data_IF_268164894874
#
_entry.id   IF_268164894874
#
_cell.length_a   1.000
_cell.length_b   1.000
_cell.length_c   1.000
_cell.angle_alpha   90.00
_cell.angle_beta   90.00
_cell.angle_gamma   90.00
#
_symmetry.space_group_name_H-M   'P 1'
#
loop_
_entity.id
_entity.type
_entity.pdbx_description
1 polymer ?
#
# COMPACT_ATOMS: atom_id res chain seq x y z
N UNK A 1 45.18 3.24 -18.85
CA UNK A 1 44.24 2.53 -18.65
C UNK A 1 44.96 1.87 -17.43
N UNK A 2 43.77 1.49 -16.25
CA UNK A 2 43.89 0.99 -15.28
C UNK A 2 42.48 0.15 -14.77
N UNK A 3 41.90 -0.61 -15.79
CA UNK A 3 40.39 -1.18 -14.78
C UNK A 3 40.85 -2.42 -14.12
N UNK A 4 40.62 -2.03 -12.50
CA UNK A 4 40.41 -3.04 -11.64
C UNK A 4 39.41 -3.80 -11.70
N UNK A 5 39.23 -5.24 -12.06
CA UNK A 5 38.29 -6.26 -12.25
C UNK A 5 38.02 -6.36 -10.97
N UNK A 6 36.96 -6.39 -10.83
CA UNK A 6 36.27 -6.83 -9.74
C UNK A 6 36.17 -8.35 -9.78
N UNK A 7 36.27 -9.34 -8.69
CA UNK A 7 35.91 -10.46 -8.68
C UNK A 7 34.60 -10.62 -8.02
N UNK A 8 33.54 -11.04 -8.97
CA UNK A 8 32.48 -11.52 -8.76
C UNK A 8 32.50 -12.85 -7.30
N UNK A 9 31.61 -12.58 -6.32
CA UNK A 9 31.85 -14.15 -5.60
C UNK A 9 30.47 -14.31 -5.95
N UNK A 10 30.66 -15.72 -5.86
CA UNK A 10 30.08 -17.29 -6.14
C UNK A 10 29.35 -17.75 -5.00
N UNK A 11 27.79 -17.32 -4.91
CA UNK A 11 27.32 -17.69 -3.54
C UNK A 11 26.30 -19.25 -4.19
N UNK A 12 25.93 -19.92 -2.86
CA UNK A 12 25.32 -21.05 -3.18
C UNK A 12 24.18 -20.70 -2.23
N UNK A 13 23.09 -21.97 -3.11
CA UNK A 13 21.67 -21.98 -2.32
C UNK A 13 22.20 -22.36 -0.53
N UNK A 14 21.40 -21.59 0.36
CA UNK A 14 21.33 -22.30 1.58
C UNK A 14 20.12 -22.76 2.25
N UNK A 15 20.25 -23.33 2.89
CA UNK A 15 18.77 -24.17 3.89
C UNK A 15 18.94 -22.85 5.31
N UNK A 16 17.74 -22.32 5.70
CA UNK A 16 17.81 -21.83 6.86
C UNK A 16 16.55 -22.18 7.92
N UNK A 17 16.72 -23.04 8.81
CA UNK A 17 15.92 -22.59 10.02
C UNK A 17 15.20 -21.32 10.44
N UNK A 18 13.89 -21.39 10.43
CA UNK A 18 13.13 -20.35 10.54
C UNK A 18 13.05 -20.02 12.21
N UNK A 19 13.43 -19.20 12.60
CA UNK A 19 13.63 -18.57 14.30
C UNK A 19 12.15 -18.88 15.05
N UNK A 20 11.19 -18.33 14.19
CA UNK A 20 9.63 -18.41 15.01
C UNK A 20 9.04 -19.67 14.29
N UNK A 21 8.96 -20.39 13.06
CA UNK A 21 8.16 -21.31 12.88
C UNK A 21 8.71 -22.51 12.99
N UNK A 22 9.87 -22.48 12.81
CA UNK A 22 11.15 -23.94 13.33
C UNK A 22 10.74 -24.93 11.64
N UNK A 23 10.28 -24.91 10.49
CA UNK A 23 10.36 -25.00 9.18
C UNK A 23 11.45 -24.30 8.40
N UNK A 24 12.26 -25.10 7.72
CA UNK A 24 13.03 -24.59 6.56
C UNK A 24 12.86 -24.15 5.85
N UNK A 25 13.61 -22.87 5.13
CA UNK A 25 13.22 -21.79 4.23
C UNK A 25 14.83 -22.03 3.53
N UNK A 26 14.84 -22.02 1.89
CA UNK A 26 15.66 -21.49 1.15
C UNK A 26 16.22 -20.19 0.98
N UNK A 27 17.41 -19.76 1.03
CA UNK A 27 17.80 -18.41 0.21
C UNK A 27 18.71 -18.40 -1.15
N UNK A 28 18.84 -18.26 -1.86
CA UNK A 28 18.89 -18.51 -3.40
C UNK A 28 20.09 -17.54 -3.62
N UNK A 29 21.48 -18.06 -4.36
CA UNK A 29 22.39 -16.83 -4.49
C UNK A 29 21.93 -15.98 -5.31
N UNK A 30 20.97 -15.32 -5.71
CA UNK A 30 20.24 -14.34 -6.28
C UNK A 30 19.75 -12.99 -4.87
N UNK A 31 19.32 -14.11 -4.28
CA UNK A 31 18.94 -13.55 -2.44
C UNK A 31 20.28 -12.86 -2.17
N UNK A 32 20.99 -13.57 -2.04
CA UNK A 32 22.86 -13.36 -1.06
C UNK A 32 23.16 -11.74 -1.75
N UNK A 33 23.13 -11.88 -3.03
CA UNK A 33 23.21 -10.72 -4.33
C UNK A 33 22.45 -9.69 -3.62
N UNK A 34 21.30 -9.67 -3.16
CA UNK A 34 19.81 -8.55 -2.94
C UNK A 34 20.35 -8.18 -1.20
N UNK A 35 20.76 -9.13 -0.78
CA UNK A 35 21.18 -8.36 0.92
C UNK A 35 22.59 -8.17 1.22
N UNK A 36 23.65 -8.20 0.17
CA UNK A 36 24.95 -7.63 0.49
C UNK A 36 24.69 -6.25 -0.82
N UNK A 37 23.67 -6.05 -1.45
CA UNK A 37 23.29 -4.76 -2.13
C UNK A 37 22.45 -3.90 -0.99
N UNK A 38 21.96 -4.10 -0.62
CA UNK A 38 21.10 -3.33 0.61
C UNK A 38 22.03 -2.91 1.63
N UNK A 39 22.99 -3.74 2.45
CA UNK A 39 24.14 -4.10 3.21
C UNK A 39 22.88 -4.04 4.59
N UNK A 40 22.20 -5.73 4.76
CA UNK A 40 21.83 -6.35 5.81
C UNK A 40 22.13 -7.34 5.91
N UNK A 41 22.16 -8.32 6.77
CA UNK A 41 22.04 -9.62 7.03
C UNK A 41 20.60 -10.26 6.26
N UNK A 42 21.08 -11.74 5.62
CA UNK A 42 20.01 -12.42 5.42
C UNK A 42 19.32 -12.84 6.19
N UNK A 43 18.04 -13.17 6.13
CA UNK A 43 17.30 -13.16 7.44
C UNK A 43 17.57 -14.74 8.14
N UNK A 44 16.60 -14.63 9.42
CA UNK A 44 16.21 -15.13 10.42
C UNK A 44 15.23 -16.34 10.25
N UNK A 45 14.30 -15.01 9.66
CA UNK A 45 12.43 -15.58 9.75
C UNK A 45 12.41 -16.17 7.80
N UNK A 46 11.60 -16.78 7.67
CA UNK A 46 10.39 -17.18 6.96
C UNK A 46 9.61 -16.65 6.48
N UNK A 47 9.31 -16.15 4.98
CA UNK A 47 8.65 -15.44 4.31
C UNK A 47 7.01 -15.17 4.76
N UNK A 48 6.72 -16.39 5.56
CA UNK A 48 4.88 -16.38 5.94
C UNK A 48 4.92 -15.77 7.21
N UNK A 49 5.65 -16.37 8.20
CA UNK A 49 6.07 -15.17 9.26
C UNK A 49 6.62 -13.86 9.42
N UNK A 50 7.45 -13.13 8.15
CA UNK A 50 7.41 -11.95 7.85
C UNK A 50 6.22 -10.97 7.69
N UNK A 51 5.11 -12.01 6.71
CA UNK A 51 4.08 -11.52 6.21
C UNK A 51 2.72 -10.99 7.48
N UNK A 52 3.41 -12.09 8.34
CA UNK A 52 2.23 -12.03 9.85
C UNK A 52 2.74 -10.52 10.54
N UNK A 53 4.53 -10.27 10.78
CA UNK A 53 5.10 -9.30 10.83
C UNK A 53 3.99 -7.78 10.60
N UNK A 54 3.88 -7.88 9.06
CA UNK A 54 3.56 -6.85 8.60
C UNK A 54 1.84 -6.15 9.12
N UNK A 55 1.08 -7.57 8.49
CA UNK A 55 -0.19 -7.41 8.91
C UNK A 55 -0.84 -6.98 10.10
N UNK A 56 0.25 -7.57 11.29
CA UNK A 56 -0.08 -7.20 12.17
C UNK A 56 -0.38 -5.74 12.49
N UNK A 57 1.09 -4.84 12.04
CA UNK A 57 1.03 -3.51 11.85
C UNK A 57 0.39 -2.38 10.87
N UNK A 58 -0.80 -2.98 10.16
CA UNK A 58 -1.89 -2.67 9.43
C UNK A 58 -3.19 -2.56 10.44
N UNK A 59 -4.10 -1.23 10.37
CA UNK A 59 -5.46 -1.68 10.77
C UNK A 59 -5.98 -0.75 10.10
N UNK A 60 -7.28 -1.31 9.55
CA UNK A 60 -8.37 -1.03 8.85
C UNK A 60 -9.20 -0.22 8.89
N UNK A 61 -10.26 -1.25 9.32
CA UNK A 61 -11.40 -0.92 9.63
C UNK A 61 -11.81 -0.62 10.74
N UNK A 62 -11.27 -0.74 12.34
CA UNK A 62 -11.97 -0.71 13.44
C UNK A 62 -11.38 0.24 13.54
N UNK A 63 -12.74 1.29 14.32
CA UNK A 63 -13.39 2.42 14.42
C UNK A 63 -13.58 3.26 15.87
N UNK A 64 -13.14 3.44 16.97
CA UNK A 64 -13.76 3.68 18.08
C UNK A 64 -13.95 5.35 18.56
N UNK A 65 -14.85 5.57 19.20
CA UNK A 65 -15.58 6.75 19.85
C UNK A 65 -14.07 7.36 20.71
N UNK A 66 -13.69 8.38 20.67
CA UNK A 66 -12.89 8.64 21.42
C UNK A 66 -12.60 10.48 21.82
N UNK A 67 -11.44 11.13 22.51
CA UNK A 67 -11.34 12.45 22.50
C UNK A 67 -9.91 12.83 22.36
N UNK A 68 -9.41 13.59 21.31
CA UNK A 68 -8.57 14.37 21.12
C UNK A 68 -7.49 14.97 22.31
N UNK A 69 -6.81 13.99 22.52
CA UNK A 69 -5.38 14.50 24.08
C UNK A 69 -5.06 15.94 23.66
N UNK A 70 -5.15 16.49 22.86
CA UNK A 70 -4.39 18.06 22.42
C UNK A 70 -5.94 19.04 22.03
N UNK A 71 -7.29 18.52 22.27
CA UNK A 71 -8.15 20.31 22.34
C UNK A 71 -9.63 19.17 22.68
N UNK A 72 -9.62 18.11 23.46
CA UNK A 72 -10.99 17.87 23.79
C UNK A 72 -12.08 17.66 23.25
N UNK A 73 -11.78 17.25 21.90
CA UNK A 73 -12.93 17.50 20.53
C UNK A 73 -12.73 15.89 20.60
N UNK A 74 -14.06 15.42 20.52
CA UNK A 74 -14.84 13.83 19.98
C UNK A 74 -14.19 13.31 18.96
N UNK A 75 -13.69 12.34 18.65
CA UNK A 75 -12.86 11.71 17.58
C UNK A 75 -13.62 10.44 17.37
N UNK A 76 -13.53 9.94 16.11
CA UNK A 76 -12.97 8.52 15.89
C UNK A 76 -11.22 8.13 15.90
N UNK A 77 -11.21 7.40 15.82
CA UNK A 77 -10.10 6.74 16.71
C UNK A 77 -9.52 5.01 16.03
N UNK A 78 -8.10 5.01 15.52
CA UNK A 78 -7.60 3.94 15.31
C UNK A 78 -7.22 2.81 16.68
N UNK A 79 -7.42 3.37 17.62
CA UNK A 79 -6.73 2.94 19.10
C UNK A 79 -8.41 3.22 20.16
N UNK A 80 -7.73 1.78 20.68
CA UNK A 80 -8.99 1.76 21.85
C UNK A 80 -9.12 2.27 22.54
N UNK A 81 -9.41 3.26 23.69
CA UNK A 81 -9.83 4.26 24.78
C UNK A 81 -9.42 3.14 25.88
N UNK A 82 -9.36 1.64 25.51
CA UNK A 82 -8.56 1.01 26.72
C UNK A 82 -7.03 1.15 26.68
N UNK A 83 -6.30 1.63 25.67
CA UNK A 83 -4.93 1.70 25.10
C UNK A 83 -4.43 2.98 26.21
N UNK A 84 -3.13 2.88 26.00
CA UNK A 84 -2.49 3.44 26.86
C UNK A 84 -1.40 4.51 26.03
N UNK A 85 -2.63 4.83 24.86
CA UNK A 85 -1.78 5.94 23.67
C UNK A 85 -2.32 7.21 24.08
N UNK A 86 -1.25 8.38 23.62
CA UNK A 86 -2.07 9.61 23.83
C UNK A 86 -2.76 9.89 22.03
N UNK A 87 -3.63 10.29 21.77
CA UNK A 87 -4.18 10.46 20.64
C UNK A 87 -4.74 11.94 19.69
N UNK A 88 -4.34 12.25 18.66
CA UNK A 88 -4.60 13.56 18.53
C UNK A 88 -5.28 13.38 17.25
N UNK A 89 -6.08 14.18 17.08
CA UNK A 89 -7.55 14.56 15.96
C UNK A 89 -6.78 15.08 14.64
N UNK A 90 -6.56 14.68 13.10
CA UNK A 90 -6.02 15.01 12.55
C UNK A 90 -5.95 16.53 12.56
N UNK A 91 -6.87 17.33 12.50
CA UNK A 91 -6.09 19.00 12.42
C UNK A 91 -5.20 19.31 13.86
N UNK A 92 -4.81 18.38 14.74
CA UNK A 92 -3.86 18.55 15.88
C UNK A 92 -2.12 18.01 14.99
N UNK A 93 -3.12 16.85 14.24
CA UNK A 93 -1.83 15.97 14.16
C UNK A 93 -1.11 16.22 13.19
N UNK A 94 -1.25 17.27 12.00
CA UNK A 94 -1.01 18.08 11.04
C UNK A 94 -0.85 19.71 11.57
N UNK A 95 -1.10 20.11 12.89
CA UNK A 95 -0.72 21.32 12.92
C UNK A 95 0.13 21.69 14.04
N UNK A 96 0.67 22.96 13.84
CA UNK A 96 1.67 23.35 14.69
C UNK A 96 2.02 23.54 16.15
N UNK A 97 1.04 22.73 16.65
CA UNK A 97 0.97 23.03 18.57
C UNK A 97 2.09 21.63 19.04
N UNK A 98 2.82 20.66 18.19
CA UNK A 98 3.46 19.82 18.85
C UNK A 98 4.70 19.30 17.99
N UNK A 99 5.98 19.26 17.83
CA UNK A 99 6.62 18.54 17.22
C UNK A 99 7.55 17.25 17.68
N UNK A 100 8.22 16.14 17.04
CA UNK A 100 8.74 14.83 17.66
C UNK A 100 9.68 15.05 18.02
N UNK A 101 10.36 16.36 17.99
CA UNK A 101 11.96 16.47 18.53
C UNK A 101 11.57 17.34 20.24
N UNK A 102 10.26 17.36 20.38
CA UNK A 102 10.03 17.39 21.94
C UNK A 102 10.33 16.42 22.74
N UNK A 103 10.05 15.27 22.27
CA UNK A 103 10.08 13.55 22.82
C UNK A 103 11.65 12.81 22.39
N UNK A 104 12.55 13.92 21.78
CA UNK A 104 13.74 13.16 21.27
C UNK A 104 14.17 12.47 22.76
N UNK A 105 15.17 11.38 22.45
CA UNK A 105 16.01 11.11 23.40
C UNK A 105 17.43 10.40 22.77
N UNK A 106 18.67 10.55 23.54
CA UNK A 106 19.82 9.98 23.40
C UNK A 106 19.64 8.75 23.19
N UNK A 107 20.44 8.19 22.56
CA UNK A 107 21.09 6.61 22.62
C UNK A 107 21.84 5.80 23.94
N UNK A 108 21.26 4.89 23.91
CA UNK A 108 21.65 4.42 25.46
C UNK A 108 22.39 3.32 24.94
N UNK A 109 23.66 3.00 25.21
CA UNK A 109 24.30 1.57 24.64
C UNK A 109 24.15 0.62 25.70
N UNK A 110 23.48 0.58 27.38
CA UNK A 110 22.76 -0.50 27.69
C UNK A 110 21.76 -1.18 28.21
N UNK A 111 20.47 -0.25 26.47
CA UNK A 111 19.80 -0.85 26.25
C UNK A 111 19.58 -1.51 24.94
N UNK A 112 18.79 -2.57 25.09
CA UNK A 112 18.75 -3.06 23.12
C UNK A 112 17.37 -1.80 22.23
N UNK A 113 17.91 -1.71 20.94
CA UNK A 113 17.64 -1.04 19.93
C UNK A 113 15.92 -0.63 20.52
N UNK A 114 15.52 -1.83 19.99
CA UNK A 114 13.85 -1.91 19.76
C UNK A 114 13.02 -1.74 20.93
N UNK A 115 13.61 -2.27 22.37
CA UNK A 115 13.08 -1.47 23.71
C UNK A 115 13.04 0.05 24.07
N UNK A 116 14.11 0.73 23.43
CA UNK A 116 13.87 2.26 23.51
C UNK A 116 13.22 3.00 22.53
N UNK A 117 12.57 2.12 21.13
CA UNK A 117 12.27 2.78 20.40
C UNK A 117 10.93 2.03 20.65
N UNK A 118 10.42 1.23 21.22
CA UNK A 118 9.05 0.95 21.97
C UNK A 118 8.74 2.02 22.82
N UNK A 119 9.40 2.49 24.16
CA UNK A 119 9.46 2.86 25.05
C UNK A 119 9.21 4.45 24.49
N UNK A 120 9.95 4.86 23.51
CA UNK A 120 9.38 6.40 22.58
C UNK A 120 8.15 6.46 22.00
N UNK A 121 7.88 5.50 21.12
CA UNK A 121 6.53 4.91 20.94
C UNK A 121 5.66 5.52 21.19
N UNK A 122 5.24 5.02 22.82
CA UNK A 122 4.05 4.92 23.26
C UNK A 122 4.20 6.54 24.13
N UNK A 123 4.91 7.35 24.13
CA UNK A 123 4.97 8.72 24.62
C UNK A 123 4.54 9.80 23.57
N UNK A 124 4.82 9.27 22.27
CA UNK A 124 4.85 10.27 21.41
C UNK A 124 3.34 10.38 20.71
N UNK A 125 2.71 11.35 20.74
CA UNK A 125 1.19 11.33 20.02
C UNK A 125 1.10 10.32 19.05
N UNK A 126 -0.08 10.06 18.54
CA UNK A 126 -0.66 8.86 17.95
C UNK A 126 -1.83 9.97 16.77
N UNK A 127 -1.80 10.12 15.57
CA UNK A 127 -3.18 10.35 14.49
C UNK A 127 -4.29 9.24 14.97
N UNK A 128 -5.05 9.75 15.16
CA UNK A 128 -6.41 9.31 15.51
C UNK A 128 -7.21 8.00 14.25
N UNK A 129 -6.96 8.91 13.21
CA UNK A 129 -6.79 7.85 11.74
C UNK A 129 -6.34 8.94 10.56
N UNK A 130 -5.67 8.04 9.86
CA UNK A 130 -4.79 8.66 8.85
C UNK A 130 -5.59 9.28 7.98
N UNK A 131 -5.69 10.59 7.85
CA UNK A 131 -6.46 11.52 7.16
C UNK A 131 -5.22 13.28 7.11
N UNK A 132 -4.91 13.64 5.95
CA UNK A 132 -4.32 14.39 5.29
C UNK A 132 -5.31 15.40 4.66
N UNK A 133 -5.19 16.70 4.27
CA UNK A 133 -5.52 17.44 3.63
C UNK A 133 -7.14 17.73 2.71
N UNK A 134 -7.92 16.75 3.86
CA UNK A 134 -9.56 16.20 3.38
C UNK A 134 -10.39 17.23 4.24
N UNK A 135 -11.42 17.47 3.53
CA UNK A 135 -13.13 18.19 3.65
C UNK A 135 -13.71 17.29 4.18
N UNK A 136 -14.92 17.18 4.85
CA UNK A 136 -16.43 17.09 5.24
C UNK A 136 -16.37 15.34 5.03
N UNK A 137 -15.40 14.90 5.63
CA UNK A 137 -15.06 13.43 5.55
C UNK A 137 -15.18 12.54 7.01
N UNK A 138 -15.91 11.59 7.05
CA UNK A 138 -16.51 11.31 7.99
C UNK A 138 -16.52 9.48 8.29
N UNK A 139 -15.69 9.47 9.02
CA UNK A 139 -15.29 7.72 9.42
C UNK A 139 -14.54 6.78 8.27
N UNK A 140 -13.54 8.35 7.93
CA UNK A 140 -12.64 7.31 7.06
C UNK A 140 -11.51 7.49 7.62
N UNK A 141 -10.31 7.12 6.62
CA UNK A 141 -9.27 6.62 7.15
C UNK A 141 -7.89 6.37 5.66
N UNK A 142 -6.60 6.33 6.01
CA UNK A 142 -5.79 6.43 4.79
C UNK A 142 -6.18 7.36 3.80
N UNK A 143 -6.51 8.20 3.95
CA UNK A 143 -7.28 9.65 2.94
C UNK A 143 -6.47 10.56 2.85
N UNK A 144 -5.87 11.30 1.73
CA UNK A 144 -5.14 12.76 1.22
C UNK A 144 -5.92 13.16 0.34
N UNK A 145 -5.91 14.38 0.53
CA UNK A 145 -6.88 15.59 -0.31
C UNK A 145 -8.39 15.09 -1.10
N UNK A 146 -8.91 14.41 0.27
CA UNK A 146 -10.50 14.05 -0.11
C UNK A 146 -11.72 14.89 0.47
N UNK A 147 -12.30 14.96 -0.29
CA UNK A 147 -13.83 15.54 0.09
C UNK A 147 -15.15 15.34 -0.26
N UNK A 148 -16.09 15.05 1.01
CA UNK A 148 -17.33 15.04 0.98
C UNK A 148 -17.85 13.53 1.06
N UNK A 149 -16.44 12.95 1.98
CA UNK A 149 -16.23 11.33 1.67
C UNK A 149 -16.72 10.58 3.55
N UNK A 150 -17.81 9.49 2.64
CA UNK A 150 -18.38 8.77 4.14
C UNK A 150 -17.95 6.98 3.98
N UNK A 151 -17.64 6.98 5.08
CA UNK A 151 -17.01 5.35 5.50
C UNK A 151 -16.20 5.21 4.43
N UNK A 152 -14.50 5.47 4.01
CA UNK A 152 -13.90 5.77 2.80
C UNK A 152 -12.25 5.19 3.45
N UNK A 153 -12.31 3.96 3.08
CA UNK A 153 -10.61 3.61 3.28
C UNK A 153 -9.27 3.68 1.96
N UNK A 154 -8.27 4.06 2.59
CA UNK A 154 -7.15 4.20 1.76
C UNK A 154 -7.16 5.07 0.32
N UNK A 155 -8.02 6.42 0.76
CA UNK A 155 -8.83 7.50 -0.69
C UNK A 155 -7.60 8.47 -1.16
N UNK A 156 -7.32 8.87 -2.05
CA UNK A 156 -6.58 9.64 -2.25
C UNK A 156 -6.91 10.64 -3.37
N UNK A 157 -7.24 11.94 -3.54
CA UNK A 157 -8.01 12.98 -4.22
C UNK A 157 -9.47 12.23 -4.18
N UNK A 158 -9.98 12.07 -3.81
CA UNK A 158 -11.63 11.65 -4.19
C UNK A 158 -12.91 12.35 -3.77
N UNK A 159 -13.70 12.69 -4.17
CA UNK A 159 -14.87 13.45 -4.12
C UNK A 159 -16.04 13.16 -4.10
N UNK A 160 -16.80 13.06 -3.00
CA UNK A 160 -17.94 12.66 -3.01
C UNK A 160 -18.39 10.99 -3.04
N UNK A 161 -16.92 10.45 -2.23
CA UNK A 161 -17.66 8.91 -2.22
C UNK A 161 -17.92 8.09 -0.96
N UNK A 162 -18.42 7.19 -1.02
CA UNK A 162 -19.32 6.44 0.09
C UNK A 162 -18.83 5.00 -0.05
N UNK A 163 -18.57 4.72 1.05
CA UNK A 163 -19.04 3.57 1.35
C UNK A 163 -17.22 2.41 0.49
N UNK A 164 -16.36 3.07 0.56
CA UNK A 164 -15.28 1.99 -0.71
C UNK A 164 -14.02 2.41 0.17
N UNK A 165 -13.19 1.68 -0.84
CA UNK A 165 -11.62 1.33 -0.36
C UNK A 165 -10.71 1.47 -1.72
N UNK A 166 -9.72 2.22 -1.38
CA UNK A 166 -9.15 2.26 -2.53
C UNK A 166 -9.38 3.44 -3.54
N UNK A 167 -10.27 4.21 -2.99
CA UNK A 167 -10.97 5.19 -4.53
C UNK A 167 -9.70 6.42 -4.81
N UNK A 168 -8.85 6.42 -5.41
CA UNK A 168 -7.50 7.47 -5.91
C UNK A 168 -8.20 8.62 -6.84
N UNK A 169 -8.96 8.52 -7.49
CA UNK A 169 -10.03 7.65 -8.02
C UNK A 169 -11.43 7.88 -7.37
N UNK A 170 -12.05 9.80 -7.90
CA UNK A 170 -13.19 10.21 -8.39
C UNK A 170 -14.37 9.19 -8.65
N UNK A 171 -15.36 9.90 -8.64
CA UNK A 171 -16.68 10.07 -9.81
C UNK A 171 -18.10 10.59 -9.13
N UNK A 172 -19.03 9.71 -9.55
CA UNK A 172 -20.55 10.46 -8.83
C UNK A 172 -20.94 10.49 -7.85
N UNK A 173 -19.81 9.65 -7.12
CA UNK A 173 -19.61 6.58 -6.07
C UNK A 173 -20.55 6.20 -5.15
N UNK A 174 -21.36 4.85 -5.75
CA UNK A 174 -22.25 3.68 -5.46
C UNK A 174 -21.39 2.31 -6.51
N UNK A 175 -19.71 2.84 -6.31
CA UNK A 175 -18.83 2.20 -7.33
C UNK A 175 -17.49 2.49 -6.93
N UNK A 176 -16.83 1.33 -7.30
CA UNK A 176 -16.13 0.70 -6.13
C UNK A 176 -14.46 0.38 -6.57
N UNK A 177 -13.82 -0.23 -5.77
CA UNK A 177 -12.60 -0.36 -5.05
C UNK A 177 -11.04 -0.72 -6.07
N UNK A 178 -11.60 -1.00 -7.57
CA UNK A 178 -10.69 -0.48 -8.72
C UNK A 178 -11.12 -0.05 -10.37
N UNK A 179 -10.98 1.15 -9.85
CA UNK A 179 -10.60 1.97 -11.65
C UNK A 179 -9.66 2.94 -11.60
N UNK A 180 -9.14 2.81 -12.44
CA UNK A 180 -7.25 3.79 -11.97
C UNK A 180 -8.25 5.43 -12.79
N UNK A 181 -9.60 6.03 -12.50
CA UNK A 181 -10.45 6.77 -13.18
C UNK A 181 -11.36 7.69 -12.97
N UNK A 182 -12.06 8.12 -13.25
CA UNK A 182 -13.52 8.26 -12.38
C UNK A 182 -14.88 7.29 -12.73
N UNK A 183 -15.62 6.72 -11.69
CA UNK A 183 -16.41 6.52 -11.65
C UNK A 183 -16.86 6.48 -10.08
N UNK A 184 -18.39 6.58 -9.29
CA UNK A 184 -19.34 6.76 -10.16
C UNK A 184 -19.61 7.11 -11.69
N UNK A 185 -20.70 5.66 -12.37
CA UNK A 185 -21.45 6.56 -13.09
C UNK A 185 -22.92 5.17 -12.50
N UNK A 186 -22.69 4.66 -11.76
CA UNK A 186 -23.71 3.34 -11.53
C UNK A 186 -23.34 2.07 -12.22
N UNK A 187 -21.99 1.89 -12.02
CA UNK A 187 -21.25 0.06 -11.32
C UNK A 187 -20.78 -0.12 -12.27
N UNK A 188 -19.32 0.45 -12.29
CA UNK A 188 -18.31 -0.56 -11.77
C UNK A 188 -17.30 -1.86 -11.97
N UNK A 189 -16.28 -2.11 -11.73
CA UNK A 189 -15.57 -2.42 -12.44
C UNK A 189 -14.42 -3.41 -11.61
N UNK A 190 -13.03 -3.30 -12.55
CA UNK A 190 -11.65 -3.34 -12.66
C UNK A 190 -11.20 -2.86 -13.81
N UNK A 191 -11.17 -1.32 -13.80
CA UNK A 191 -10.63 -0.82 -15.48
C UNK A 191 -9.58 0.31 -15.29
N UNK A 192 -9.77 1.18 -16.32
CA UNK A 192 -8.61 2.24 -16.68
C UNK A 192 -9.86 3.20 -17.34
N UNK A 193 -9.22 4.14 -18.23
CA UNK A 193 -10.10 5.94 -18.33
C UNK A 193 -11.42 5.51 -18.71
N UNK A 194 -12.28 6.06 -17.58
CA UNK A 194 -14.15 5.72 -17.94
C UNK A 194 -14.89 6.35 -17.95
N UNK A 195 -15.95 7.01 -18.48
CA UNK A 195 -16.65 8.57 -18.24
C UNK A 195 -18.25 7.98 -18.75
N UNK A 196 -19.26 8.58 -18.37
CA UNK A 196 -20.11 8.21 -18.24
C UNK A 196 -21.09 6.83 -18.60
N UNK A 197 -20.38 5.95 -18.42
CA UNK A 197 -20.49 4.37 -18.12
C UNK A 197 -21.28 3.83 -17.09
N UNK A 198 -22.44 3.08 -17.91
CA UNK A 198 -23.28 2.02 -16.62
C UNK A 198 -22.87 0.54 -16.78
N UNK A 199 -23.32 0.24 -15.74
CA UNK A 199 -23.10 -1.40 -15.74
C UNK A 199 -22.04 -2.30 -16.98
N UNK A 200 -20.68 -1.46 -16.25
CA UNK A 200 -19.30 -1.73 -16.86
C UNK A 200 -18.25 -2.67 -16.34
N UNK A 201 -17.45 -3.25 -16.91
CA UNK A 201 -17.30 -4.79 -16.52
C UNK A 201 -15.77 -4.96 -17.48
N UNK A 202 -14.64 -5.01 -16.60
CA UNK A 202 -13.03 -5.18 -17.27
C UNK A 202 -12.78 -4.38 -17.72
N UNK A 203 -13.47 -3.06 -18.75
CA UNK A 203 -13.14 -2.16 -19.55
C UNK A 203 -12.66 -1.04 -19.75
N UNK A 204 -11.22 -0.88 -20.30
CA UNK A 204 -10.47 0.39 -20.19
C UNK A 204 -10.70 0.99 -21.11
N UNK A 205 -10.86 2.04 -20.66
CA UNK A 205 -10.59 3.53 -22.04
C UNK A 205 -12.00 3.48 -22.76
N UNK A 206 -12.99 3.80 -21.96
CA UNK A 206 -14.35 3.79 -22.24
C UNK A 206 -15.42 4.70 -22.05
N UNK A 207 -16.05 5.30 -22.58
CA UNK A 207 -16.73 6.52 -22.82
C UNK A 207 -18.42 6.67 -23.38
N UNK A 208 -19.35 7.40 -22.69
CA UNK A 208 -20.74 7.45 -23.03
C UNK A 208 -21.69 5.97 -23.37
N UNK A 209 -21.42 5.41 -22.57
CA UNK A 209 -21.16 3.58 -22.93
C UNK A 209 -22.14 3.31 -21.60
N UNK A 210 -23.08 2.14 -22.05
CA UNK A 210 -23.79 1.29 -21.13
C UNK A 210 -23.49 -0.38 -21.08
N UNK A 211 -23.38 -1.22 -20.32
CA UNK A 211 -23.59 -2.71 -20.40
C UNK A 211 -22.15 -3.01 -21.41
N UNK A 212 -21.33 -2.82 -21.12
CA UNK A 212 -19.55 -3.43 -21.40
C UNK A 212 -19.32 -4.71 -20.86
N UNK A 213 -18.37 -5.54 -21.64
CA UNK A 213 -17.77 -6.67 -21.09
C UNK A 213 -16.45 -6.65 -21.97
N UNK A 214 -15.06 -6.34 -20.86
CA UNK A 214 -13.68 -6.49 -21.31
C UNK A 214 -14.15 -6.07 -22.68
N UNK A 215 -14.25 -4.40 -23.23
CA UNK A 215 -14.47 -3.54 -24.22
C UNK A 215 -12.84 -2.59 -24.01
N UNK A 216 -12.23 -2.37 -24.75
CA UNK A 216 -11.36 -1.22 -24.57
C UNK A 216 -11.54 -0.02 -26.01
N UNK A 217 -11.13 1.33 -25.54
CA UNK A 217 -10.94 2.29 -26.43
C UNK A 217 -12.20 2.65 -27.03
N UNK A 218 -14.00 2.48 -26.11
CA UNK A 218 -14.51 2.26 -27.07
C UNK A 218 -15.71 3.84 -26.80
N UNK A 219 -16.48 4.15 -27.79
CA UNK A 219 -17.05 5.53 -27.02
C UNK A 219 -18.94 5.01 -27.95
N UNK A 220 -19.95 5.53 -27.03
CA UNK A 220 -21.05 5.80 -27.62
C UNK A 220 -21.54 3.83 -27.79
N UNK A 221 -20.94 3.44 -27.57
CA UNK A 221 -21.55 1.30 -27.12
C UNK A 221 -22.51 1.08 -26.38
N UNK A 222 -22.95 0.59 -26.28
CA UNK A 222 -24.19 -0.23 -26.01
C UNK A 222 -24.57 -1.75 -25.93
N UNK A 223 -24.35 -2.67 -24.70
CA UNK A 223 -24.37 -3.90 -24.71
C UNK A 223 -23.01 -4.77 -25.51
N UNK A 224 -22.43 -4.04 -25.34
CA UNK A 224 -21.09 -4.52 -26.03
C UNK A 224 -19.74 -5.53 -25.58
N UNK A 225 -19.45 -6.54 -25.98
CA UNK A 225 -18.72 -7.49 -25.77
C UNK A 225 -17.44 -7.54 -26.69
N UNK A 226 -16.04 -7.80 -25.71
CA UNK A 226 -15.16 -7.51 -26.74
C UNK A 226 -14.31 -6.56 -27.69
N UNK A 227 -15.00 -5.53 -27.63
CA UNK A 227 -14.86 -4.65 -28.50
C UNK A 227 -13.87 -3.87 -28.41
N UNK A 228 -12.69 -3.38 -29.18
CA UNK A 228 -11.80 -2.55 -29.44
C UNK A 228 -11.86 -1.43 -30.46
N UNK A 229 -11.57 -0.02 -29.41
CA UNK A 229 -11.14 0.86 -30.27
C UNK A 229 -12.69 0.89 -31.50
N UNK A 230 -13.94 0.37 -31.16
CA UNK A 230 -15.01 1.06 -32.05
C UNK A 230 -16.35 2.10 -31.12
N UNK A 231 -16.84 2.76 -32.37
CA UNK A 231 -17.84 3.61 -31.82
C UNK A 231 -18.88 3.46 -32.49
N UNK A 232 -20.37 4.00 -31.48
CA UNK A 232 -21.74 3.79 -32.44
C UNK A 232 -21.64 2.38 -32.49
N UNK A 233 -21.57 1.39 -31.32
CA UNK A 233 -22.50 -0.15 -31.42
C UNK A 233 -23.50 -0.22 -30.44
N UNK A 234 -24.20 -0.95 -31.16
CA UNK A 234 -25.57 -1.08 -29.87
C UNK A 234 -25.48 -3.23 -30.05
N UNK A 235 -25.30 -3.79 -29.53
CA UNK A 235 -25.33 -5.35 -28.91
C UNK A 235 -24.18 -6.20 -30.15
N UNK A 236 -23.07 -5.41 -30.17
CA UNK A 236 -21.94 -5.85 -31.01
C UNK A 236 -22.02 -5.12 -32.47
N UNK A 237 -23.21 -4.54 -33.07
CA UNK A 237 -23.70 -4.10 -34.39
C UNK A 237 -23.01 -2.58 -34.29
N UNK A 238 -22.19 -2.68 -35.45
CA UNK A 238 -22.42 -1.19 -35.97
C UNK A 238 -22.86 -0.40 -36.42
N UNK A 239 -23.16 1.06 -36.12
CA UNK A 239 -24.26 1.92 -37.15
C UNK A 239 -22.97 3.42 -37.71
N UNK A 240 -24.18 4.04 -38.59
CA UNK A 240 -23.66 5.32 -38.47
C UNK A 240 -23.86 5.98 -37.71
N UNK A 241 -23.52 7.23 -37.25
CA UNK A 241 -23.72 8.12 -35.95
C UNK A 241 -25.57 8.73 -36.27
N UNK A 242 -25.76 8.79 -37.12
CA UNK A 242 -27.02 9.20 -37.54
C UNK A 242 -28.37 8.06 -37.21
N UNK A 243 -27.78 6.91 -37.95
CA UNK A 243 -28.54 5.77 -37.45
C UNK A 243 -28.13 5.26 -35.72
N UNK A 244 -27.29 5.26 -35.18
CA UNK A 244 -26.86 4.98 -33.41
C UNK A 244 -27.93 6.20 -32.79
N UNK A 245 -28.09 7.45 -33.24
CA UNK A 245 -28.65 8.58 -32.51
C UNK A 245 -30.40 8.32 -32.29
N UNK A 246 -30.34 7.32 -33.41
CA UNK A 246 -32.62 6.75 -33.39
C UNK A 246 -32.15 5.45 -33.18
N UNK A 247 -31.11 4.56 -33.20
CA UNK A 247 -31.30 3.49 -32.54
C UNK A 247 -31.74 3.20 -31.08
N UNK A 248 -30.28 4.14 -30.17
CA UNK A 248 -30.31 4.27 -28.78
C UNK A 248 -31.51 4.71 -28.27
N UNK A 249 -32.23 5.66 -29.21
CA UNK A 249 -33.09 6.36 -28.03
C UNK A 249 -34.41 5.42 -27.40
N UNK A 250 -34.63 4.24 -28.29
CA UNK A 250 -35.36 2.53 -27.40
C UNK A 250 -34.45 1.94 -26.46
N UNK A 251 -33.58 2.37 -25.89
CA UNK A 251 -32.99 1.63 -24.70
C UNK A 251 -32.98 2.60 -23.50
N UNK A 252 -34.04 3.23 -23.46
CA UNK A 252 -33.85 4.13 -22.01
C UNK A 252 -34.29 3.32 -20.68
N UNK A 253 -32.74 3.21 -20.29
CA UNK A 253 -32.50 2.74 -18.92
C UNK A 253 -32.99 3.45 -17.80
N UNK A 254 -33.66 4.74 -17.76
CA UNK A 254 -34.59 5.33 -16.86
C UNK A 254 -35.48 4.10 -16.41
N UNK A 255 -36.15 3.74 -17.64
CA UNK A 255 -37.50 2.40 -17.53
C UNK A 255 -36.86 1.16 -17.04
N UNK A 256 -36.94 0.70 -15.83
CA UNK A 256 -36.91 -0.38 -15.11
C UNK A 256 -36.92 -1.81 -16.22
N UNK A 257 -38.13 -1.68 -16.33
CA UNK A 257 -38.16 -2.73 -17.65
C UNK A 257 -37.19 -2.94 -18.80
N UNK A 258 -36.77 -1.54 -19.57
CA UNK A 258 -36.14 -1.29 -20.49
C UNK A 258 -34.29 -1.67 -20.25
N UNK A 259 -34.24 -1.41 -18.79
CA UNK A 259 -33.00 -1.78 -18.26
C UNK A 259 -32.63 -3.46 -17.93
N UNK A 260 -34.00 -4.04 -17.40
CA UNK A 260 -33.72 -5.67 -17.54
C UNK A 260 -33.93 -6.25 -19.27
N UNK A 261 -34.45 -5.25 -20.09
CA UNK A 261 -34.58 -6.15 -21.45
C UNK A 261 -32.65 -5.81 -22.23
N UNK A 262 -32.59 -4.86 -21.45
CA UNK A 262 -31.05 -4.60 -21.76
C UNK A 262 -29.76 -5.68 -21.47
N UNK A 263 -29.55 -5.66 -20.18
CA UNK A 263 -29.01 -6.68 -19.37
C UNK A 263 -29.49 -8.19 -20.08
N UNK A 264 -30.42 -8.32 -20.35
CA UNK A 264 -30.85 -10.05 -20.76
C UNK A 264 -29.96 -9.96 -22.13
N UNK A 265 -30.23 -9.12 -22.96
CA UNK A 265 -29.70 -8.94 -24.02
C UNK A 265 -28.06 -9.13 -24.39
N UNK A 266 -27.31 -8.17 -23.23
CA UNK A 266 -25.85 -8.28 -23.07
C UNK A 266 -25.38 -9.26 -22.43
N UNK A 267 -26.34 -9.92 -21.57
CA UNK A 267 -25.96 -11.41 -21.28
C UNK A 267 -25.61 -12.24 -21.96
N UNK A 268 -26.77 -12.83 -22.97
CA UNK A 268 -27.27 -13.44 -24.21
C UNK A 268 -25.59 -13.44 -25.04
N UNK A 269 -25.15 -12.03 -24.95
CA UNK A 269 -23.91 -11.80 -26.11
C UNK A 269 -22.78 -12.15 -25.04
N UNK A 270 -22.55 -12.03 -23.44
CA UNK A 270 -21.36 -12.44 -22.80
C UNK A 270 -20.99 -13.71 -22.75
N UNK A 271 -22.39 -14.45 -22.62
CA UNK A 271 -22.66 -16.00 -22.72
C UNK A 271 -21.63 -16.55 -24.12
N UNK A 272 -21.97 -15.96 -25.36
CA UNK A 272 -21.73 -16.43 -26.62
C UNK A 272 -20.32 -15.82 -26.77
N UNK A 273 -19.30 -15.63 -26.06
CA UNK A 273 -17.96 -14.87 -26.44
C UNK A 273 -17.14 -15.16 -25.82
N UNK A 274 -15.97 -15.68 -25.77
CA UNK A 274 -14.77 -16.47 -25.21
C UNK A 274 -14.52 -15.29 -24.33
N UNK A 275 -13.26 -16.03 -23.04
CA UNK A 275 -12.94 -15.41 -22.11
C UNK A 275 -11.87 -16.03 -21.45
N UNK A 276 -11.09 -14.99 -20.95
CA UNK A 276 -9.52 -15.10 -20.76
C UNK A 276 -9.17 -16.09 -19.91
N UNK A 277 -8.20 -16.51 -19.07
CA UNK A 277 -8.02 -17.25 -18.37
C UNK A 277 -7.23 -16.42 -16.94
N UNK A 278 -6.44 -15.61 -17.10
CA UNK A 278 -5.70 -15.03 -15.98
C UNK A 278 -5.52 -13.19 -17.04
N UNK A 279 -5.24 -12.35 -16.64
CA UNK A 279 -5.00 -10.72 -16.11
C UNK A 279 -3.07 -11.45 -15.75
N UNK A 280 -2.78 -12.14 -15.35
CA UNK A 280 -1.33 -12.32 -15.75
C UNK A 280 -1.57 -12.41 -17.07
N UNK A 281 -0.89 -11.57 -18.19
CA UNK A 281 -0.43 -10.19 -17.82
C UNK A 281 1.26 -10.91 -18.20
N UNK A 282 2.59 -10.66 -19.40
CA UNK A 282 2.72 -11.91 -19.88
C UNK A 282 4.18 -11.78 -19.98
N UNK A 283 5.12 -11.76 -19.19
CA UNK A 283 6.63 -12.22 -19.27
C UNK A 283 7.04 -12.06 -17.88
N UNK A 284 8.59 -12.94 -18.51
CA UNK A 284 9.02 -14.42 -17.07
C UNK A 284 9.94 -13.93 -15.71
N UNK A 285 9.84 -15.07 -15.00
CA UNK A 285 9.53 -16.19 -14.50
C UNK A 285 7.66 -16.67 -13.78
N UNK A 286 6.98 -16.19 -13.13
CA UNK A 286 6.24 -15.89 -11.79
C UNK A 286 6.20 -17.09 -10.90
N UNK A 287 5.24 -16.17 -9.85
CA UNK A 287 4.27 -17.19 -9.22
C UNK A 287 2.97 -16.29 -8.95
N UNK A 288 2.10 -16.25 -9.32
CA UNK A 288 0.51 -15.29 -9.44
C UNK A 288 0.20 -14.66 -8.70
N UNK A 289 -0.75 -13.83 -8.69
CA UNK A 289 -2.40 -13.56 -9.29
C UNK A 289 -1.96 -11.91 -10.29
N UNK A 290 -3.01 -11.76 -11.28
CA UNK A 290 -3.10 -10.34 -11.93
C UNK A 290 -2.02 -9.32 -12.18
N UNK A 291 -1.39 -9.01 -11.07
CA UNK A 291 -0.11 -8.77 -11.18
C UNK A 291 -0.08 -7.13 -12.14
N UNK A 292 0.46 -7.10 -13.39
CA UNK A 292 0.33 -5.33 -14.23
C UNK A 292 1.62 -5.11 -14.80
N UNK A 293 2.68 -5.99 -15.60
CA UNK A 293 2.62 -7.52 -15.46
C UNK A 293 4.49 -8.24 -16.10
N UNK A 294 5.18 -7.85 -15.38
CA UNK A 294 6.59 -8.43 -15.39
C UNK A 294 7.60 -8.90 -14.34
N UNK A 295 8.44 -9.43 -14.00
CA UNK A 295 9.11 -9.93 -13.06
C UNK A 295 10.35 -10.85 -13.28
N UNK A 296 11.07 -10.65 -12.00
CA UNK A 296 11.43 -12.37 -12.22
C UNK A 296 11.10 -13.15 -11.30
N UNK A 297 10.28 -12.70 -10.29
CA UNK A 297 9.35 -13.27 -8.97
C UNK A 297 9.05 -14.70 -9.29
N UNK A 298 9.58 -15.46 -8.23
CA UNK A 298 8.88 -17.02 -7.82
C UNK A 298 7.60 -16.61 -7.05
N UNK A 299 7.06 -15.64 -6.03
CA UNK A 299 6.08 -15.03 -5.05
C UNK A 299 5.87 -13.63 -5.23
N UNK A 300 4.80 -12.68 -4.84
CA UNK A 300 3.41 -13.10 -5.36
C UNK A 300 2.81 -11.87 -5.29
N UNK A 301 1.25 -11.51 -5.87
CA UNK A 301 1.00 -10.17 -6.84
C UNK A 301 0.10 -9.99 -5.82
N UNK A 302 -1.56 -8.94 -5.91
CA UNK A 302 -1.64 -8.91 -7.28
C UNK A 302 -2.61 -7.38 -7.65
N UNK A 303 -1.48 -6.84 -8.58
CA UNK A 303 -1.17 -5.72 -8.57
C UNK A 303 -0.89 -5.11 -9.66
N UNK A 304 -1.33 -4.07 -10.21
CA UNK A 304 -1.59 -3.17 -11.29
C UNK A 304 -1.30 -1.46 -11.45
N UNK A 305 0.34 -1.65 -11.35
CA UNK A 305 1.40 -2.31 -10.73
C UNK A 305 2.24 -3.15 -11.12
N UNK A 306 2.89 -3.95 -10.41
CA UNK A 306 3.11 -5.28 -11.28
C UNK A 306 3.95 -5.31 -12.08
N UNK A 307 5.62 -5.53 -11.47
CA UNK A 307 6.98 -5.92 -12.19
C UNK A 307 8.21 -6.15 -11.32
N UNK A 308 8.84 -6.22 -11.45
CA UNK A 308 10.69 -6.22 -10.60
C UNK A 308 11.12 -7.92 -10.69
N UNK A 309 11.80 -7.81 -9.61
CA UNK A 309 13.02 -8.89 -9.10
C UNK A 309 12.01 -8.89 -7.52
N UNK A 310 11.08 -9.08 -7.32
CA UNK A 310 10.32 -9.42 -6.24
C UNK A 310 10.02 -10.80 -5.69
N UNK A 311 10.20 -11.10 -4.57
CA UNK A 311 9.65 -11.80 -3.74
C UNK A 311 8.61 -11.45 -2.85
N UNK A 312 8.02 -12.48 -2.24
CA UNK A 312 6.56 -12.61 -1.13
C UNK A 312 5.89 -10.94 -0.72
N UNK A 313 5.78 -10.22 -1.79
CA UNK A 313 4.93 -9.50 -1.76
C UNK A 313 3.40 -9.69 -1.40
N UNK A 314 2.07 -8.91 -0.79
CA UNK A 314 1.38 -9.12 -0.41
C UNK A 314 0.76 -7.88 -0.38
N UNK A 315 -0.52 -7.55 -1.46
CA UNK A 315 -1.62 -6.18 -1.38
C UNK A 315 -0.07 -5.19 -2.17
N UNK A 316 0.43 -4.66 -3.02
CA UNK A 316 0.94 -3.46 -3.31
C UNK A 316 1.24 -2.95 -4.73
N UNK A 317 0.54 -2.19 -4.98
CA UNK A 317 -0.07 -1.27 -4.38
C UNK A 317 0.26 0.08 -5.00
N UNK A 318 0.32 0.23 -6.47
CA UNK A 318 1.83 0.69 -6.96
C UNK A 318 3.20 0.24 -6.50
N UNK A 319 3.92 0.29 -7.03
CA UNK A 319 5.13 -0.52 -6.77
C UNK A 319 6.58 -0.11 -8.26
N UNK A 320 7.93 -0.20 -7.23
CA UNK A 320 9.40 -0.84 -7.92
C UNK A 320 9.59 -1.66 -6.64
N UNK A 321 10.97 -2.26 -7.04
CA UNK A 321 11.67 -3.44 -6.52
C UNK A 321 12.93 -3.88 -7.50
N UNK A 322 13.55 -4.10 -6.94
CA UNK A 322 14.14 -5.29 -6.14
C UNK A 322 13.80 -5.05 -5.08
N UNK A 323 13.15 -6.44 -3.86
CA UNK A 323 12.54 -6.24 -3.02
C UNK A 323 12.19 -7.61 -2.23
N UNK A 324 12.21 -7.97 -1.33
CA UNK A 324 11.52 -9.08 -0.42
C UNK A 324 10.58 -8.73 0.51
N UNK A 325 9.13 -8.83 0.50
CA UNK A 325 7.99 -8.12 0.94
C UNK A 325 7.36 -6.64 1.13
N UNK A 326 6.34 -6.80 0.79
CA UNK A 326 6.19 -4.98 1.00
C UNK A 326 4.38 -5.36 1.06
N UNK A 327 3.44 -4.80 2.07
CA UNK A 327 2.49 -4.47 1.86
C UNK A 327 1.91 -3.41 3.21
N UNK A 328 1.46 -1.75 2.52
CA UNK A 328 1.55 -1.33 0.48
C UNK A 328 2.81 -0.92 0.30
N UNK A 329 3.42 -0.64 -0.87
CA UNK A 329 3.95 0.45 -0.79
C UNK A 329 4.69 0.46 -2.14
N UNK A 330 3.61 1.94 -2.88
CA UNK A 330 4.01 3.07 -3.64
C UNK A 330 2.58 4.10 -4.05
N UNK A 331 3.05 4.90 -4.63
CA UNK A 331 3.95 5.39 -5.79
C UNK A 331 5.11 6.18 -5.28
N UNK A 332 6.45 6.14 -5.98
CA UNK A 332 7.14 5.59 -6.89
C UNK A 332 8.15 4.78 -6.58
N UNK A 333 8.21 4.17 -5.23
CA UNK A 333 8.98 3.02 -5.03
C UNK A 333 10.40 2.82 -5.23
N UNK A 334 11.14 1.59 -5.13
CA UNK A 334 12.08 1.03 -5.12
C UNK A 334 13.27 1.84 -4.05
N UNK A 335 14.32 0.87 -3.32
CA UNK A 335 14.41 -0.98 -3.45
C UNK A 335 13.63 -0.77 -1.72
N UNK A 336 13.11 -2.01 -1.40
CA UNK A 336 12.55 -2.22 -0.01
C UNK A 336 12.52 -3.19 0.77
N UNK A 337 12.99 -3.44 1.57
CA UNK A 337 12.43 -4.87 2.68
C UNK A 337 12.60 -4.56 4.12
N UNK A 338 11.46 -4.56 4.53
CA UNK A 338 10.18 -4.44 4.69
C UNK A 338 9.20 -3.32 4.89
N UNK A 339 7.91 -3.26 4.65
CA UNK A 339 7.61 -2.28 4.66
C UNK A 339 5.80 -1.95 4.97
N UNK A 340 5.11 -1.43 5.64
CA UNK A 340 4.06 -0.78 5.28
C UNK A 340 3.14 0.20 5.25
N UNK A 341 4.31 1.16 4.21
CA UNK A 341 3.42 2.14 4.00
C UNK A 341 4.61 3.51 3.22
N UNK A 342 4.26 3.77 1.94
CA UNK A 342 5.67 4.64 1.26
C UNK A 342 4.62 5.60 0.10
N UNK A 343 5.18 6.69 -0.09
CA UNK A 343 4.69 7.82 -1.17
C UNK A 343 5.73 8.92 -1.22
N UNK A 344 6.88 8.68 -2.24
CA UNK A 344 7.49 8.16 -3.44
C UNK A 344 8.69 7.66 -2.62
N UNK A 345 8.81 6.80 -3.14
CA UNK A 345 10.16 6.23 -1.99
C UNK A 345 11.46 6.17 -3.42
N UNK A 346 12.72 6.12 -2.98
CA UNK A 346 14.06 6.68 -1.88
C UNK A 346 14.37 5.73 -0.64
N UNK A 347 14.34 4.36 -1.16
CA UNK A 347 15.17 2.93 -0.43
C UNK A 347 14.52 3.56 0.86
N UNK A 348 14.01 1.94 2.10
CA UNK A 348 13.53 1.82 3.03
C UNK A 348 13.64 0.34 3.37
N UNK A 349 14.10 0.60 4.99
CA UNK A 349 14.51 -0.97 5.60
C UNK A 349 14.78 -1.09 7.05
N UNK A 350 13.66 -0.56 7.68
CA UNK A 350 12.33 -0.69 7.73
C UNK A 350 11.08 0.10 8.08
N UNK A 351 9.93 -0.19 7.50
CA UNK A 351 8.84 0.68 7.77
C UNK A 351 7.43 0.55 8.32
N UNK A 352 6.62 1.42 9.13
CA UNK A 352 5.72 1.65 9.27
C UNK A 352 4.72 3.19 8.89
N UNK A 353 5.73 3.90 7.98
CA UNK A 353 5.12 4.94 6.82
C UNK A 353 6.12 6.01 6.99
N UNK A 354 6.38 6.32 5.62
CA UNK A 354 7.12 7.41 5.38
C UNK A 354 6.36 8.08 4.04
N UNK A 355 6.58 9.45 4.00
CA UNK A 355 6.38 10.07 2.19
C UNK A 355 7.09 11.05 2.45
N UNK A 356 7.46 11.02 1.12
CA UNK A 356 8.47 12.11 0.67
C UNK A 356 9.96 12.41 1.37
N UNK A 357 10.39 11.56 2.31
CA UNK A 357 11.80 11.24 3.14
C UNK A 357 12.40 10.07 2.51
N UNK A 358 13.98 10.37 2.34
CA UNK A 358 15.01 10.14 1.38
C UNK A 358 15.80 9.09 2.57
N UNK A 359 16.27 7.99 2.75
CA UNK A 359 16.94 6.99 3.10
C UNK A 359 16.65 6.35 4.69
N UNK A 360 15.24 5.74 4.69
CA UNK A 360 14.64 5.37 5.60
C UNK A 360 14.68 4.10 6.36
N UNK A 361 15.74 4.42 7.31
CA UNK A 361 15.88 2.90 8.31
C UNK A 361 16.17 2.79 9.67
N UNK A 362 14.95 2.64 10.73
CA UNK A 362 13.68 2.39 10.60
C UNK A 362 12.53 3.43 10.66
N UNK A 363 10.89 3.36 10.25
CA UNK A 363 10.31 4.37 10.58
C UNK A 363 9.28 4.48 11.29
N UNK A 364 8.61 5.04 11.95
CA UNK A 364 6.72 5.00 12.55
C UNK A 364 6.78 6.38 12.72
N UNK A 365 6.00 7.51 12.09
CA UNK A 365 6.05 7.71 10.54
C UNK A 365 6.73 9.30 10.40
N UNK A 366 7.22 9.41 9.28
CA UNK A 366 8.46 10.63 8.95
C UNK A 366 7.63 10.67 7.78
N UNK A 367 7.58 12.06 7.72
CA UNK A 367 7.46 13.12 6.45
C UNK A 367 8.07 14.38 5.72
N UNK A 368 8.58 14.03 4.92
CA UNK A 368 9.48 15.27 4.29
C UNK A 368 11.01 15.63 5.12
N UNK A 369 11.45 14.24 4.99
CA UNK A 369 12.79 14.01 6.03
C UNK A 369 13.50 13.31 5.31
N UNK A 370 15.37 13.87 5.87
CA UNK A 370 15.91 12.49 4.78
C UNK A 370 17.22 12.46 6.16
N UNK A 371 18.16 11.01 6.08
CA UNK A 371 19.06 10.94 6.72
C UNK A 371 18.45 10.46 8.17
N UNK A 372 17.46 9.41 8.54
CA UNK A 372 16.85 8.98 9.63
C UNK A 372 17.15 7.89 10.19
N UNK A 373 17.60 7.63 10.88
CA UNK A 373 17.88 6.40 11.94
C UNK A 373 17.45 6.01 13.18
N UNK A 374 15.84 4.94 13.16
CA UNK A 374 15.15 4.52 14.11
C UNK A 374 14.09 6.20 14.68
N UNK A 375 13.42 6.33 13.54
CA UNK A 375 12.49 7.30 13.80
C UNK A 375 10.74 7.31 13.96
N UNK A 376 10.67 8.05 15.14
CA UNK A 376 8.86 7.74 15.21
C UNK A 376 8.57 9.16 15.99
N UNK A 377 7.79 10.46 15.70
CA UNK A 377 6.94 10.53 14.22
C UNK A 377 7.47 11.73 13.65
N UNK A 378 7.81 12.05 13.02
CA UNK A 378 8.63 13.24 12.75
C UNK A 378 8.24 14.06 12.00
N UNK A 379 8.52 15.68 11.46
CA UNK A 379 8.32 16.13 10.32
C UNK A 379 9.68 17.13 9.42
N UNK A 380 10.10 17.24 8.73
CA UNK A 380 10.88 18.51 7.93
C UNK A 380 12.54 18.68 9.04
N UNK A 381 12.58 17.15 9.63
CA UNK A 381 14.28 17.32 9.91
C UNK A 381 15.07 16.45 8.95
N UNK A 382 16.31 16.67 9.38
CA UNK A 382 17.54 15.84 8.67
C UNK A 382 18.51 15.13 9.71
N UNK A 383 19.31 14.15 9.51
CA UNK A 383 20.31 13.60 10.92
C UNK A 383 19.63 13.06 12.32
N UNK A 384 19.24 12.31 12.16
CA UNK A 384 17.50 12.24 13.36
C UNK A 384 17.93 10.41 13.86
N UNK A 385 18.02 10.35 15.02
CA UNK A 385 17.87 9.10 15.92
C UNK A 385 17.11 9.28 17.22
N UNK A 386 15.75 8.70 17.28
CA UNK A 386 15.24 8.25 18.30
C UNK A 386 14.58 9.86 18.45
N UNK A 387 14.31 10.70 17.45
CA UNK A 387 13.60 11.89 17.45
C UNK A 387 14.30 13.19 17.88
N UNK A 388 15.88 12.63 18.28
CA UNK A 388 16.64 13.75 18.85
C UNK A 388 17.47 13.72 17.12
N UNK A 389 17.19 15.43 17.04
CA UNK A 389 17.97 15.49 15.60
C UNK A 389 19.99 16.10 16.32
N UNK A 390 20.43 15.81 15.06
CA UNK A 390 22.20 15.81 16.02
C UNK A 390 22.57 16.60 14.21
N UNK A 391 24.10 16.67 14.38
CA UNK A 391 25.00 16.87 12.90
C UNK A 391 25.06 16.18 12.14
N UNK A 392 25.70 16.47 11.14
CA UNK A 392 25.90 15.43 10.20
C UNK A 392 27.05 14.63 10.14
N UNK A 393 28.00 15.42 11.18
CA UNK A 393 28.84 14.35 11.47
C UNK A 393 28.69 13.21 12.27
N UNK A 394 28.11 14.13 13.62
CA UNK A 394 27.53 13.34 15.10
C UNK A 394 26.54 11.96 14.24
N UNK A 395 25.79 12.46 13.20
CA UNK A 395 24.91 11.39 12.93
C UNK A 395 25.46 9.77 12.08
N UNK A 396 26.71 10.65 11.51
CA UNK A 396 27.66 9.93 10.25
C UNK A 396 28.26 8.82 11.47
N UNK A 397 28.51 9.32 12.55
CA UNK A 397 29.94 9.15 13.32
C UNK A 397 29.07 7.71 14.57
N UNK A 398 27.31 8.17 14.64
CA UNK A 398 26.64 7.29 15.32
C UNK A 398 26.18 6.42 14.86
N UNK A 399 25.18 6.84 13.79
CA UNK A 399 24.88 5.61 13.00
C UNK A 399 25.31 4.04 12.84
N UNK A 400 26.79 4.13 12.45
CA UNK A 400 27.40 2.66 12.53
C UNK A 400 27.63 2.24 13.77
N UNK A 401 27.65 2.64 14.72
CA UNK A 401 27.88 2.19 16.63
C UNK A 401 26.44 1.50 16.62
N UNK A 402 25.31 2.28 16.19
CA UNK A 402 24.06 1.74 16.49
C UNK A 402 23.86 0.53 16.20
N UNK A 403 24.05 0.47 14.49
CA UNK A 403 23.79 -0.64 14.23
C UNK A 403 24.87 -1.42 14.10
N UNK A 404 25.85 -1.75 14.74
CA UNK A 404 26.84 -3.25 15.45
C UNK A 404 26.01 -3.22 16.56
N UNK A 405 26.28 -2.34 18.13
CA UNK A 405 25.35 -2.66 18.68
C UNK A 405 24.37 -3.35 18.68
N UNK A 406 23.30 -3.40 17.47
CA UNK A 406 22.21 -4.13 17.46
C UNK A 406 22.56 -5.47 16.81
N UNK A 407 23.61 -5.73 16.63
CA UNK A 407 24.45 -7.08 16.12
C UNK A 407 24.76 -7.57 17.15
N UNK A 408 25.09 -7.13 18.18
CA UNK A 408 25.98 -7.78 19.74
C UNK A 408 24.93 -7.83 20.81
N UNK A 409 24.25 -6.78 20.97
CA UNK A 409 22.81 -6.39 22.10
C UNK A 409 22.01 -6.90 21.13
N UNK A 410 21.06 -7.88 20.46
CA UNK A 410 20.16 -8.22 19.94
C UNK A 410 18.83 -7.78 21.26
N UNK A 411 17.61 -7.12 20.57
CA UNK A 411 16.65 -7.68 21.45
C UNK A 411 16.11 -9.07 21.30
N UNK A 412 15.76 -9.29 22.56
CA UNK A 412 15.09 -11.33 22.53
C UNK A 412 13.56 -11.08 23.24
N UNK A 413 12.60 -11.27 22.62
CA UNK A 413 11.03 -11.01 22.79
C UNK A 413 10.79 -12.02 24.05
N UNK A 414 9.97 -11.67 24.38
CA UNK A 414 8.92 -13.04 25.40
C UNK A 414 8.53 -14.24 25.00
N UNK A 415 9.09 -14.92 23.93
CA UNK A 415 9.22 -16.28 22.79
C UNK A 415 10.74 -16.28 22.35
N UNK A 416 11.61 -15.68 23.16
CA UNK A 416 13.10 -16.15 22.73
C UNK A 416 14.01 -15.82 21.31
N UNK A 417 12.75 -15.15 20.70
CA UNK A 417 13.11 -14.51 19.26
C UNK A 417 13.71 -13.46 19.66
N UNK A 418 14.95 -13.50 18.59
CA UNK A 418 16.16 -12.81 18.13
C UNK A 418 15.99 -11.54 17.24
N UNK A 419 15.88 -10.51 17.59
CA UNK A 419 15.58 -9.23 16.55
C UNK A 419 17.22 -8.52 16.24
N UNK A 420 17.68 -8.44 15.33
CA UNK A 420 19.04 -8.35 15.04
C UNK A 420 18.88 -6.71 14.46
N UNK A 421 20.12 -6.31 13.79
CA UNK A 421 19.54 -5.19 12.81
C UNK A 421 19.70 -6.03 11.65
N UNK A 422 18.64 -5.75 10.96
CA UNK A 422 17.80 -6.56 9.33
C UNK A 422 16.67 -7.20 9.74
N UNK A 423 16.07 -7.14 10.54
CA UNK A 423 14.84 -7.97 11.10
C UNK A 423 13.47 -6.68 11.78
N UNK A 424 12.55 -6.86 11.18
CA UNK A 424 11.24 -5.97 11.38
C UNK A 424 10.98 -5.54 12.44
N UNK A 425 10.29 -4.68 13.34
CA UNK A 425 9.41 -4.54 14.25
C UNK A 425 9.13 -5.86 14.86
N UNK A 426 9.57 -5.85 16.49
CA UNK A 426 9.09 -7.29 16.99
C UNK A 426 7.33 -7.30 17.07
N UNK A 427 7.05 -8.37 17.28
CA UNK A 427 5.67 -8.79 17.56
C UNK A 427 4.82 -8.74 18.80
N UNK A 428 5.43 -8.40 19.67
CA UNK A 428 4.63 -7.76 20.61
C UNK A 428 4.96 -6.50 21.21
N UNK A 429 5.25 -5.64 19.93
CA UNK A 429 5.40 -4.42 20.11
C UNK A 429 4.78 -3.78 18.72
N UNK A 430 3.76 -4.34 17.85
CA UNK A 430 2.60 -4.33 18.10
C UNK A 430 2.06 -2.94 18.49
N UNK A 431 0.65 -1.92 17.79
CA UNK A 431 0.11 -1.52 18.45
C UNK A 431 -1.42 -1.64 18.81
N UNK A 432 -1.77 -2.95 17.81
CA UNK A 432 -2.84 -3.34 17.42
C UNK A 432 -3.02 -4.55 17.65
N UNK A 433 -3.90 -5.28 18.24
CA UNK A 433 -4.48 -7.07 18.54
C UNK A 433 -4.48 -7.27 17.67
N UNK A 434 -4.12 -9.34 17.21
CA UNK A 434 -4.42 -10.10 16.06
C UNK A 434 -6.03 -9.38 15.73
N UNK A 435 -6.88 -9.34 17.08
CA UNK A 435 -8.57 -9.20 16.31
C UNK A 435 -8.76 -7.47 15.93
N UNK A 436 -7.98 -6.82 15.89
CA UNK A 436 -7.67 -5.55 15.16
C UNK A 436 -7.43 -5.22 13.48
N UNK A 437 -6.36 -6.42 13.46
CA UNK A 437 -5.18 -6.17 12.38
C UNK A 437 -5.85 -6.59 10.84
N UNK A 438 -4.77 -6.39 10.11
CA UNK A 438 -5.63 -6.87 8.35
C UNK A 438 -5.09 -8.61 8.16
N UNK A 439 -4.21 -9.07 9.54
CA UNK A 439 -4.25 -10.44 9.72
C UNK A 439 -5.58 -11.08 9.56
N UNK A 440 -6.88 -10.60 9.72
CA UNK A 440 -8.47 -11.39 9.60
C UNK A 440 -8.84 -11.42 8.33
N UNK A 441 -8.10 -10.87 7.41
CA UNK A 441 -8.48 -11.05 5.82
C UNK A 441 -7.43 -11.83 5.35
#
# INVERSE_FOLDING_TARGET
MYVKKLKKMEYKNETKNCQNCKKDFAIEPEDFNFYEKIKVPPPTWCPECRLIGRLLNIMERTLYNDICDNCGKRIVSHFSPETSYRVFCSSCWWGDSWEGTEYGREYDFSKPFFEQFHELRKIVPCQAVNMKNSTDCKYCSGIDRCKNCTYVFSGLQSINCYYCVTPIFVKDSIDSDFIINGDHIYETFSSNGVYNTKFTYFSDECLDSAFLFNCIGCSNCFGCVNLRNQKYCIFNKKYSEEEYKKEIIKWDTGSYKIMQEAQEKFMEIYYKIPKRFAIITNSTNVVGDNIKNTKNCKVCFSVFNGVENCKYIFYSGFLLKDSHDVTLGGDTSELLYQTTGSTRCQRAFFTRASSNSIDVEYSENVYNCSDCFGCAKLRHKKYCILNKQYTEEEYKELMPKIKQHMMDMPYIDSKGRIYKYGEYFPIEHSMWTYNESLIQQ
#
